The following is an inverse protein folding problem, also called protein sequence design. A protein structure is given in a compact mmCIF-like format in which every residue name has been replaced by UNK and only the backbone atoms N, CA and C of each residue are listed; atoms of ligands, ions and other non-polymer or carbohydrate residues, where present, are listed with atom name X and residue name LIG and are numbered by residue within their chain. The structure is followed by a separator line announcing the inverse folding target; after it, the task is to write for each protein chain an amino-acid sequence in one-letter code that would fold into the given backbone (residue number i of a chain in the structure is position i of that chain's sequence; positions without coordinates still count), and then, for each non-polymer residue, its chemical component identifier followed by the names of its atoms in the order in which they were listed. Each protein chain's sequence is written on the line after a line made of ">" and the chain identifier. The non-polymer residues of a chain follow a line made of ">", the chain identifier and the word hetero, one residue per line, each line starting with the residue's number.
data_IF_960988893354
#
_entry.id   IF_960988893354
#
_cell.length_a   1.000
_cell.length_b   1.000
_cell.length_c   1.000
_cell.angle_alpha   90.00
_cell.angle_beta   90.00
_cell.angle_gamma   90.00
#
_symmetry.space_group_name_H-M   'P 1'
#
loop_
_entity.id
_entity.type
_entity.pdbx_description
1 polymer ?
#
# COMPACT_ATOMS: atom_id res chain seq x y z
N UNK A 1 7.43 -2.11 -27.01
CA UNK A 1 6.85 -2.44 -25.85
C UNK A 1 8.27 -3.86 -25.51
N UNK A 2 8.22 -4.34 -24.58
CA UNK A 2 9.02 -5.48 -24.09
C UNK A 2 8.63 -6.52 -24.53
N UNK A 3 8.83 -7.87 -25.34
CA UNK A 3 8.16 -9.03 -25.27
C UNK A 3 8.53 -9.68 -24.34
N UNK A 4 6.66 -10.43 -23.95
CA UNK A 4 6.63 -11.26 -22.43
C UNK A 4 7.62 -12.35 -21.95
N UNK A 5 7.98 -13.08 -22.92
CA UNK A 5 8.95 -14.15 -23.24
C UNK A 5 10.37 -13.40 -22.47
N UNK A 6 10.74 -12.14 -22.58
CA UNK A 6 12.13 -11.62 -22.00
C UNK A 6 11.83 -10.91 -20.40
N UNK A 7 10.48 -10.82 -19.88
CA UNK A 7 10.55 -10.01 -19.05
C UNK A 7 10.59 -10.72 -17.58
N UNK A 8 10.62 -12.27 -17.81
CA UNK A 8 10.67 -13.24 -16.82
C UNK A 8 12.72 -12.75 -16.39
N UNK A 9 13.04 -13.05 -17.42
CA UNK A 9 14.44 -13.08 -17.66
C UNK A 9 15.21 -11.71 -17.07
N UNK A 10 14.29 -9.79 -17.44
CA UNK A 10 14.81 -9.12 -16.68
C UNK A 10 14.64 -8.74 -15.55
N UNK A 11 13.23 -9.26 -15.05
CA UNK A 11 12.61 -9.36 -13.38
C UNK A 11 13.75 -10.00 -12.64
N UNK A 12 14.26 -10.81 -13.49
CA UNK A 12 15.36 -11.78 -11.91
C UNK A 12 16.73 -11.47 -11.65
N UNK A 13 17.25 -10.24 -12.37
CA UNK A 13 17.67 -9.20 -12.00
C UNK A 13 17.57 -8.08 -11.42
N UNK A 14 16.56 -7.96 -10.56
CA UNK A 14 16.16 -6.94 -10.06
C UNK A 14 15.15 -7.48 -8.74
N UNK A 15 15.28 -9.08 -8.95
CA UNK A 15 14.87 -9.50 -7.46
C UNK A 15 15.61 -9.54 -6.48
N UNK A 16 15.92 -9.32 -5.36
CA UNK A 16 16.89 -9.26 -4.45
C UNK A 16 16.29 -10.55 -2.46
N UNK A 17 17.25 -11.21 -2.14
CA UNK A 17 16.86 -11.80 -1.00
C UNK A 17 15.88 -12.89 -1.08
N UNK A 18 14.72 -12.82 0.00
CA UNK A 18 13.74 -13.68 -0.02
C UNK A 18 12.76 -13.90 -1.45
N UNK A 19 12.87 -12.90 -2.15
CA UNK A 19 11.82 -12.52 -3.50
C UNK A 19 12.98 -13.57 -4.35
N UNK A 20 14.25 -13.34 -4.71
CA UNK A 20 15.13 -13.80 -5.61
C UNK A 20 15.36 -15.66 -5.19
N UNK A 21 15.24 -16.03 -3.86
CA UNK A 21 15.59 -17.38 -3.51
C UNK A 21 13.99 -18.01 -4.23
N UNK A 22 12.89 -17.31 -3.67
CA UNK A 22 11.15 -17.91 -4.12
C UNK A 22 11.38 -17.95 -5.79
N UNK A 23 12.08 -17.12 -6.60
CA UNK A 23 11.60 -17.21 -7.62
C UNK A 23 12.42 -18.33 -8.70
N UNK A 24 13.97 -18.29 -7.59
CA UNK A 24 14.80 -19.57 -8.51
C UNK A 24 13.93 -20.61 -8.13
N UNK A 25 13.72 -21.08 -7.33
CA UNK A 25 12.82 -22.26 -6.45
C UNK A 25 11.26 -22.82 -7.63
N UNK A 26 10.71 -21.53 -7.58
CA UNK A 26 9.74 -21.40 -8.38
C UNK A 26 9.90 -21.64 -10.52
N UNK A 27 10.96 -21.05 -10.61
CA UNK A 27 11.66 -21.76 -11.99
C UNK A 27 12.44 -22.69 -12.35
N UNK A 28 12.66 -23.09 -10.92
CA UNK A 28 13.53 -24.27 -11.02
C UNK A 28 11.92 -26.07 -11.36
N UNK A 29 11.24 -25.65 -10.38
CA UNK A 29 10.03 -26.25 -10.36
C UNK A 29 9.21 -26.29 -11.73
N UNK A 30 9.35 -25.58 -12.79
CA UNK A 30 8.45 -24.74 -13.88
C UNK A 30 7.19 -24.23 -13.31
N UNK A 31 7.32 -23.46 -12.24
CA UNK A 31 5.95 -22.78 -12.03
C UNK A 31 5.78 -21.32 -12.30
N UNK A 32 6.96 -21.26 -13.50
CA UNK A 32 6.52 -19.77 -13.74
C UNK A 32 6.58 -19.93 -15.05
N UNK A 33 5.78 -20.06 -15.88
CA UNK A 33 5.53 -20.36 -17.57
C UNK A 33 5.73 -19.09 -17.81
N UNK A 34 4.95 -18.54 -17.25
CA UNK A 34 4.28 -16.77 -17.68
C UNK A 34 4.17 -15.63 -17.19
N UNK A 35 4.55 -14.70 -17.67
CA UNK A 35 4.49 -13.23 -17.17
C UNK A 35 3.48 -13.12 -16.38
N UNK A 36 1.93 -13.46 -16.69
CA UNK A 36 1.10 -13.44 -15.87
C UNK A 36 1.32 -14.50 -14.83
N UNK A 37 1.29 -15.29 -14.74
CA UNK A 37 1.95 -16.71 -13.54
C UNK A 37 2.78 -15.87 -12.57
N UNK A 38 3.64 -15.47 -13.26
CA UNK A 38 4.44 -14.75 -12.26
C UNK A 38 4.07 -13.59 -11.00
N UNK A 39 3.14 -12.63 -12.29
CA UNK A 39 2.66 -12.17 -11.60
C UNK A 39 1.30 -12.26 -10.43
N UNK A 40 0.70 -13.34 -10.69
CA UNK A 40 -0.22 -14.03 -9.80
C UNK A 40 0.48 -14.51 -8.32
N UNK A 41 1.96 -15.41 -9.10
CA UNK A 41 2.40 -15.90 -7.98
C UNK A 41 3.38 -14.62 -6.56
N UNK A 42 3.94 -14.13 -7.04
CA UNK A 42 4.44 -12.92 -6.43
C UNK A 42 3.52 -12.34 -5.38
N UNK A 43 1.62 -12.04 -6.21
CA UNK A 43 1.10 -11.19 -5.55
C UNK A 43 0.50 -12.22 -4.18
N UNK A 44 0.37 -13.41 -4.73
CA UNK A 44 -0.03 -14.68 -4.03
C UNK A 44 1.23 -14.48 -2.49
N UNK A 45 2.29 -13.96 -2.33
CA UNK A 45 3.85 -14.67 -2.12
C UNK A 45 4.19 -13.42 -1.08
N UNK A 46 3.74 -12.52 -1.86
CA UNK A 46 4.40 -11.18 -1.86
C UNK A 46 3.84 -9.79 -1.90
N UNK A 47 2.40 -10.10 -1.92
CA UNK A 47 1.32 -9.28 -2.10
C UNK A 47 0.88 -8.84 -0.77
N UNK A 48 0.41 -7.63 -0.51
CA UNK A 48 -0.73 -7.93 0.67
C UNK A 48 -1.58 -9.72 0.75
N UNK A 49 -1.47 -10.31 1.84
CA UNK A 49 -2.44 -11.49 1.59
C UNK A 49 -3.98 -10.83 1.55
N UNK A 50 -4.08 -11.85 1.19
CA UNK A 50 -5.69 -11.70 0.60
C UNK A 50 -7.02 -11.27 2.07
N UNK A 51 -5.97 -11.57 2.79
CA UNK A 51 -6.40 -12.12 4.46
C UNK A 51 -6.11 -10.04 5.09
N UNK A 52 -5.41 -9.70 4.61
CA UNK A 52 -5.46 -8.11 4.97
C UNK A 52 -6.35 -6.83 4.37
N UNK A 53 -7.36 -6.70 5.51
CA UNK A 53 -8.36 -6.12 5.05
C UNK A 53 -7.46 -4.14 5.59
N UNK A 54 -6.65 -4.04 4.64
CA UNK A 54 -5.80 -3.01 4.25
C UNK A 54 -6.71 -1.34 4.17
N UNK A 55 -7.80 -1.55 3.64
CA UNK A 55 -8.58 -0.71 3.24
C UNK A 55 -9.59 -0.28 5.47
N UNK A 56 -9.98 -1.97 5.63
CA UNK A 56 -10.31 -1.52 7.03
C UNK A 56 -9.55 -1.56 8.49
N UNK A 57 -8.29 -1.82 8.27
CA UNK A 57 -7.01 -0.80 8.54
C UNK A 57 -6.71 0.35 8.64
N UNK A 58 -6.85 0.75 7.30
CA UNK A 58 -6.87 2.47 7.55
C UNK A 58 -8.02 3.46 7.89
N UNK A 59 -9.11 2.44 7.28
CA UNK A 59 -10.38 3.88 7.99
C UNK A 59 -10.27 2.93 9.85
N UNK A 60 -9.27 2.52 10.26
CA UNK A 60 -9.46 2.31 11.93
C UNK A 60 -8.18 3.35 12.32
N UNK A 61 -7.23 3.40 11.78
CA UNK A 61 -5.93 3.71 12.15
C UNK A 61 -6.48 5.03 12.88
N UNK A 62 -5.28 5.25 14.35
CA UNK A 62 -5.58 6.63 15.09
C UNK A 62 -4.45 7.06 15.67
N UNK A 63 -4.21 8.08 16.08
CA UNK A 63 -3.42 8.71 16.25
C UNK A 63 -3.21 8.63 17.55
N UNK A 64 -1.87 7.66 18.26
CA UNK A 64 -1.05 7.56 19.38
C UNK A 64 -0.25 8.32 20.18
N UNK A 65 0.41 8.52 18.98
CA UNK A 65 1.82 9.23 19.11
C UNK A 65 1.77 10.62 18.49
N UNK A 66 2.64 11.15 17.47
CA UNK A 66 3.02 12.31 16.99
C UNK A 66 2.11 12.40 15.75
N UNK A 67 1.55 13.61 15.30
CA UNK A 67 1.01 13.63 14.11
C UNK A 67 1.82 13.42 12.65
N UNK A 68 3.13 13.04 12.87
CA UNK A 68 4.03 12.57 12.12
C UNK A 68 4.63 11.08 11.83
N UNK A 69 4.12 10.44 12.85
CA UNK A 69 3.99 9.06 13.21
C UNK A 69 3.43 8.35 12.07
N UNK A 70 1.75 9.33 13.05
CA UNK A 70 0.56 8.88 12.45
C UNK A 70 0.59 8.74 10.69
N UNK A 71 0.97 9.93 10.26
CA UNK A 71 1.19 10.06 8.89
C UNK A 71 1.73 8.87 8.20
N UNK A 72 3.05 8.98 8.64
CA UNK A 72 4.00 8.20 8.36
C UNK A 72 2.86 6.70 7.64
N UNK A 73 2.57 6.30 9.00
CA UNK A 73 1.48 4.87 9.11
C UNK A 73 -0.03 4.99 8.02
N UNK A 74 -0.23 6.02 7.83
CA UNK A 74 -1.41 6.40 7.14
C UNK A 74 -0.90 6.26 5.42
N UNK A 75 0.47 7.03 5.37
CA UNK A 75 0.85 6.94 3.36
C UNK A 75 1.12 5.13 3.25
N UNK A 76 1.27 5.03 4.62
CA UNK A 76 2.31 3.20 4.24
C UNK A 76 0.79 2.54 3.73
N UNK A 77 0.12 2.73 4.57
CA UNK A 77 -1.28 2.13 4.02
C UNK A 77 -2.13 2.30 3.25
N UNK A 78 -1.90 3.43 2.55
CA UNK A 78 -2.55 4.23 1.75
C UNK A 78 -1.94 3.77 0.08
N UNK A 79 -0.42 3.37 -0.07
CA UNK A 79 0.03 2.63 -0.54
C UNK A 79 -0.07 1.12 -0.86
N UNK A 80 -0.86 0.54 -0.48
CA UNK A 80 -1.39 -0.95 -0.23
C UNK A 80 -2.81 -0.82 -0.62
N UNK A 81 -3.73 0.21 -0.32
CA UNK A 81 -5.04 0.29 -0.88
C UNK A 81 -4.98 1.04 -2.50
N UNK A 82 -5.68 0.24 -3.47
CA UNK A 82 -6.65 1.20 -4.67
C UNK A 82 -8.20 1.27 -4.52
N UNK A 83 -8.60 2.24 -5.25
CA UNK A 83 -9.88 2.61 -5.57
C UNK A 83 -10.86 3.52 -4.41
N UNK A 84 -10.10 3.89 -3.04
CA UNK A 84 -10.59 4.81 -2.45
C UNK A 84 -10.39 5.90 -2.72
N UNK A 85 -11.71 6.66 -2.50
CA UNK A 85 -11.97 8.11 -2.67
C UNK A 85 -11.55 9.11 -2.27
N UNK A 86 -10.58 10.19 -2.10
CA UNK A 86 -10.06 11.10 -1.70
C UNK A 86 -10.94 11.61 -0.99
N UNK A 87 -12.01 11.94 -1.00
CA UNK A 87 -12.94 12.58 0.39
C UNK A 87 -12.80 11.12 1.55
N UNK A 88 -13.30 10.04 1.02
CA UNK A 88 -13.22 9.08 2.15
C UNK A 88 -11.94 9.44 3.15
N UNK A 89 -10.52 9.39 2.02
CA UNK A 89 -9.11 8.87 2.80
C UNK A 89 -9.26 10.35 3.53
N UNK A 90 -9.73 11.57 3.34
CA UNK A 90 -9.74 12.64 3.91
C UNK A 90 -10.41 12.23 5.34
N UNK A 91 -11.73 11.76 4.88
CA UNK A 91 -12.32 11.70 6.56
C UNK A 91 -11.79 10.47 7.04
N UNK A 92 -10.88 9.19 7.09
CA UNK A 92 -10.45 8.79 7.69
C UNK A 92 -9.14 9.28 8.27
N UNK A 93 -8.35 9.93 7.76
CA UNK A 93 -7.30 10.87 8.13
C UNK A 93 -7.37 11.69 9.63
N UNK A 94 -8.93 12.46 9.29
CA UNK A 94 -9.25 13.67 10.36
C UNK A 94 -10.23 12.52 11.79
N UNK A 95 -10.59 11.39 10.94
CA UNK A 95 -11.40 10.51 12.16
C UNK A 95 -10.36 9.98 12.87
N UNK A 96 -9.10 9.86 12.36
CA UNK A 96 -8.00 9.13 13.41
C UNK A 96 -7.19 10.40 14.10
N UNK A 97 -7.16 11.27 13.55
CA UNK A 97 -6.26 12.31 14.74
C UNK A 97 -7.57 12.83 16.32
N UNK A 98 -6.37 12.91 17.29
CA UNK A 98 -6.31 12.89 18.49
C UNK A 98 -7.54 14.49 18.02
N UNK A 99 -8.51 14.37 19.08
CA UNK A 99 -9.81 15.18 19.77
C UNK A 99 -9.67 16.86 19.08
N UNK A 100 -8.39 17.19 19.64
CA UNK A 100 -8.13 18.62 19.00
C UNK A 100 -8.06 19.07 17.94
N UNK A 101 -6.88 17.95 17.13
CA UNK A 101 -6.48 18.68 15.34
C UNK A 101 -7.98 17.79 15.04
N UNK A 102 -8.48 16.91 15.03
CA UNK A 102 -9.82 16.59 14.80
C UNK A 102 -10.87 17.76 14.47
N UNK A 103 -10.98 18.04 15.40
CA UNK A 103 -12.21 19.53 15.62
C UNK A 103 -11.81 20.90 15.14
N UNK A 104 -10.11 21.25 14.95
CA UNK A 104 -9.73 22.15 14.17
C UNK A 104 -9.99 22.06 12.74
N UNK A 105 -9.32 19.98 11.91
CA UNK A 105 -9.52 19.96 10.85
C UNK A 105 -11.04 19.93 10.24
N UNK A 106 -11.69 19.36 11.27
CA UNK A 106 -13.60 19.31 10.84
C UNK A 106 -14.30 21.25 10.49
N UNK A 107 -13.43 21.88 11.13
CA UNK A 107 -13.85 23.52 11.17
C UNK A 107 -13.54 24.15 9.62
N UNK A 108 -12.14 23.97 9.39
CA UNK A 108 -11.55 24.42 8.39
C UNK A 108 -11.66 23.69 6.70
N UNK A 109 -12.54 22.44 7.27
CA UNK A 109 -12.96 21.26 6.21
C UNK A 109 -11.79 21.28 4.87
N UNK A 110 -10.74 20.92 4.64
CA UNK A 110 -9.65 20.44 4.45
C UNK A 110 -10.48 20.05 2.35
N UNK A 111 -10.23 20.25 1.43
CA UNK A 111 -10.70 20.38 -0.09
C UNK A 111 -9.88 18.74 -0.58
N UNK A 112 -8.35 18.74 -0.34
CA UNK A 112 -7.52 17.89 -0.72
C UNK A 112 -6.64 17.21 0.89
N UNK A 113 -5.78 15.97 0.62
CA UNK A 113 -5.81 15.36 1.33
C UNK A 113 -4.36 15.85 2.00
N UNK A 114 -3.97 16.23 0.68
CA UNK A 114 -2.60 17.38 0.72
C UNK A 114 -2.77 18.43 2.01
N UNK A 115 -4.21 19.13 1.89
CA UNK A 115 -4.41 20.11 2.62
C UNK A 115 -4.87 19.44 3.90
N UNK A 116 -4.98 18.45 4.32
CA UNK A 116 -5.51 18.06 5.58
C UNK A 116 -4.47 17.21 5.97
N UNK A 117 -3.14 17.03 5.32
CA UNK A 117 -1.78 16.61 6.28
C UNK A 117 -0.98 17.86 6.36
N UNK A 118 -1.43 19.34 5.73
CA UNK A 118 -0.65 20.33 6.06
C UNK A 118 -1.02 21.26 7.14
N UNK A 119 -2.44 20.76 8.00
CA UNK A 119 -3.29 21.85 8.60
C UNK A 119 -3.14 21.09 9.90
N UNK A 120 -2.30 19.64 9.76
CA UNK A 120 -2.99 18.47 11.05
C UNK A 120 -1.08 19.25 11.85
#
# INVERSE_FOLDING_TARGET
>A
ATPAASRLQIVSFHLDGRAATWFQWAMHNNLLSSWPTFLEGIHTRFGPTAYEDVEGELSKLSQTGSVAEFQAQFEDLMNKVTGISEPLLISFFITGLKRNLRRELQLHRPFTLTDAFAMA
#
